data_IF_944599627414
#
_entry.id   IF_944599627414
#
_cell.length_a   1.000
_cell.length_b   1.000
_cell.length_c   1.000
_cell.angle_alpha   90.00
_cell.angle_beta   90.00
_cell.angle_gamma   90.00
#
_symmetry.space_group_name_H-M   'P 1'
#
loop_
_entity.id
_entity.type
_entity.pdbx_description
1 polymer ?
#
# COMPACT_ATOMS: atom_id res chain seq x y z
N UNK A 1 -17.92 -8.17 1.37
CA UNK A 1 -18.08 -7.27 2.70
C UNK A 1 -19.55 -8.60 3.51
N UNK A 2 -19.30 -8.32 4.68
CA UNK A 2 -20.43 -9.04 5.44
C UNK A 2 -21.27 -8.76 5.95
N UNK A 3 -22.22 -9.01 5.55
CA UNK A 3 -23.86 -8.07 6.38
C UNK A 3 -23.82 -8.78 7.59
N UNK A 4 -24.06 -7.76 8.52
CA UNK A 4 -24.05 -7.91 10.16
C UNK A 4 -25.62 -7.15 10.65
N UNK A 5 -26.25 -7.77 10.69
CA UNK A 5 -27.55 -7.89 11.60
C UNK A 5 -27.43 -7.44 13.53
N UNK A 6 -27.40 -6.34 13.70
CA UNK A 6 -27.71 -5.99 15.08
C UNK A 6 -28.85 -5.54 16.30
N UNK A 7 -29.58 -6.35 16.30
CA UNK A 7 -30.53 -6.29 17.66
C UNK A 7 -30.34 -5.88 18.29
N UNK A 8 -30.80 -4.58 19.09
CA UNK A 8 -30.54 -4.23 20.82
C UNK A 8 -31.34 -3.57 21.20
N UNK A 9 -32.10 -3.73 22.87
CA UNK A 9 -32.38 -2.76 23.35
C UNK A 9 -32.11 -1.35 23.66
N UNK A 10 -33.40 -0.63 23.13
CA UNK A 10 -33.03 1.05 23.41
C UNK A 10 -34.21 1.48 24.11
N UNK A 11 -33.84 1.52 25.84
CA UNK A 11 -35.17 1.99 26.90
C UNK A 11 -35.77 0.72 26.49
N UNK A 12 -37.69 0.96 25.78
CA UNK A 12 -38.13 -0.36 26.13
C UNK A 12 -38.67 -0.75 24.73
N UNK A 13 -37.52 -0.41 23.72
CA UNK A 13 -37.67 -0.43 22.11
C UNK A 13 -36.38 -1.50 21.34
N UNK A 14 -36.94 -2.36 20.64
CA UNK A 14 -35.97 -3.39 20.23
C UNK A 14 -35.59 -2.33 19.02
N UNK A 15 -34.23 -2.45 18.82
CA UNK A 15 -33.45 -1.38 17.27
C UNK A 15 -32.48 -2.43 16.56
N UNK A 16 -32.64 -2.02 15.38
CA UNK A 16 -32.13 -2.97 15.00
C UNK A 16 -31.36 -1.88 13.75
N UNK A 17 -29.50 -2.05 13.84
CA UNK A 17 -28.87 -1.83 13.22
C UNK A 17 -28.12 -2.86 11.68
N UNK A 18 -28.55 -2.56 10.52
CA UNK A 18 -27.67 -3.23 9.30
C UNK A 18 -26.56 -2.43 9.18
N UNK A 19 -25.81 -3.64 9.25
CA UNK A 19 -23.82 -2.92 9.37
C UNK A 19 -23.49 -4.11 8.40
N UNK A 20 -22.19 -3.78 8.12
CA UNK A 20 -20.93 -4.62 7.38
C UNK A 20 -19.72 -4.62 7.86
N UNK A 21 -19.08 -5.52 8.14
CA UNK A 21 -18.11 -5.82 8.40
C UNK A 21 -16.53 -6.42 6.95
N UNK A 22 -15.94 -5.11 6.89
CA UNK A 22 -14.86 -5.61 6.24
C UNK A 22 -14.29 -7.13 6.31
N UNK A 23 -14.16 -7.86 5.35
CA UNK A 23 -13.58 -9.30 4.99
C UNK A 23 -12.10 -9.85 3.83
N UNK A 24 -11.62 -8.43 3.44
CA UNK A 24 -10.45 -8.17 2.96
C UNK A 24 -10.16 -6.78 3.19
N UNK A 25 -8.50 -6.53 2.81
CA UNK A 25 -8.02 -5.31 3.40
C UNK A 25 -8.98 -4.11 2.05
N UNK A 26 -8.99 -4.73 0.65
CA UNK A 26 -9.73 -3.84 -0.04
C UNK A 26 -11.38 -3.38 0.18
N UNK A 27 -11.83 -3.80 1.18
CA UNK A 27 -13.67 -3.35 1.29
C UNK A 27 -13.44 -2.19 2.43
N UNK A 28 -12.06 -2.09 3.89
CA UNK A 28 -12.04 -1.12 4.69
C UNK A 28 -12.15 0.23 3.98
N UNK A 29 -12.54 0.92 4.48
CA UNK A 29 -12.81 2.43 4.44
C UNK A 29 -11.43 3.32 5.34
N UNK A 30 -10.92 4.02 5.04
CA UNK A 30 -10.09 5.01 5.62
C UNK A 30 -9.66 5.03 6.96
N UNK A 31 -11.27 5.36 7.90
CA UNK A 31 -11.24 5.17 9.30
C UNK A 31 -10.82 3.47 9.42
N UNK A 32 -12.05 2.80 9.22
CA UNK A 32 -11.49 1.18 9.91
C UNK A 32 -9.74 0.52 9.44
N UNK A 33 -8.84 1.20 8.40
CA UNK A 33 -7.80 1.22 8.16
C UNK A 33 -6.77 1.59 9.28
N UNK A 34 -6.54 3.08 9.11
CA UNK A 34 -6.18 3.70 10.17
C UNK A 34 -5.99 3.38 11.83
N UNK A 35 -7.22 2.47 12.13
CA UNK A 35 -7.96 1.91 13.11
C UNK A 35 -6.99 0.81 13.73
N UNK A 36 -6.74 0.06 12.60
CA UNK A 36 -5.78 -1.15 12.71
C UNK A 36 -4.35 -1.04 13.61
N UNK A 37 -4.14 0.72 13.03
CA UNK A 37 -2.53 0.94 13.73
C UNK A 37 -2.61 1.63 14.66
N UNK A 38 -4.00 2.01 15.16
CA UNK A 38 -3.54 2.45 16.53
C UNK A 38 -4.14 1.20 17.59
N UNK A 39 -2.84 1.38 18.60
CA UNK A 39 -3.68 1.12 20.18
C UNK A 39 -4.54 1.08 20.67
N UNK A 40 -5.83 0.74 20.31
CA UNK A 40 -6.89 0.83 20.46
C UNK A 40 -7.81 -0.74 21.28
N UNK A 41 -8.61 -0.13 22.32
CA UNK A 41 -9.16 -1.42 22.71
C UNK A 41 -10.20 -1.71 22.25
N UNK A 42 -9.90 -3.69 22.38
CA UNK A 42 -10.74 -4.44 21.32
C UNK A 42 -12.41 -3.82 20.97
N UNK A 43 -13.29 -2.94 21.83
CA UNK A 43 -14.76 -2.65 21.62
C UNK A 43 -14.28 -1.52 20.93
N UNK A 44 -13.32 -0.25 20.57
CA UNK A 44 -12.93 0.24 20.07
C UNK A 44 -13.34 -0.18 18.38
N UNK A 45 -11.81 -0.86 18.85
CA UNK A 45 -11.65 -1.68 17.26
C UNK A 45 -12.88 -2.18 16.42
N UNK A 46 -13.46 -3.34 17.18
CA UNK A 46 -14.79 -3.54 16.59
C UNK A 46 -16.11 -2.40 16.67
N UNK A 47 -16.12 -1.25 17.11
CA UNK A 47 -16.91 -0.33 16.71
C UNK A 47 -16.56 0.26 15.33
N UNK A 48 -15.28 0.78 15.09
CA UNK A 48 -15.08 1.41 14.00
C UNK A 48 -15.14 -0.05 12.92
N UNK A 49 -14.95 -1.30 12.74
CA UNK A 49 -14.60 -1.75 11.88
C UNK A 49 -16.60 -2.11 11.37
N UNK A 50 -17.35 -2.05 12.60
CA UNK A 50 -18.18 -2.65 12.36
C UNK A 50 -19.21 -0.89 11.95
N UNK A 51 -18.40 -0.19 11.62
CA UNK A 51 -19.01 1.18 11.21
C UNK A 51 -20.13 1.63 12.84
N UNK A 52 -20.13 1.36 14.27
CA UNK A 52 -21.23 1.16 14.81
C UNK A 52 -20.61 2.04 16.16
N UNK A 53 -21.86 2.78 16.65
CA UNK A 53 -21.51 3.37 18.18
C UNK A 53 -21.07 2.81 18.98
N UNK A 54 -19.84 2.72 19.87
CA UNK A 54 -18.84 1.83 21.09
C UNK A 54 -19.96 1.09 21.96
N UNK A 55 -20.75 2.62 22.33
CA UNK A 55 -22.03 1.89 23.54
C UNK A 55 -22.68 0.36 22.72
N UNK A 56 -23.12 0.23 21.62
CA UNK A 56 -23.37 -0.91 20.73
C UNK A 56 -22.94 -1.98 20.87
N UNK A 57 -21.21 -2.04 20.79
CA UNK A 57 -20.71 -3.31 21.00
C UNK A 57 -20.47 -3.50 22.39
N UNK A 58 -20.31 -2.31 22.95
CA UNK A 58 -20.77 -2.60 24.77
C UNK A 58 -21.49 -3.65 25.37
N UNK A 59 -22.76 -3.73 24.46
CA UNK A 59 -23.83 -4.78 25.09
C UNK A 59 -24.20 -5.77 24.76
N UNK A 60 -22.81 -6.22 23.79
CA UNK A 60 -22.48 -7.77 23.10
C UNK A 60 -22.15 -8.00 24.04
N UNK A 61 -22.46 -9.53 24.42
CA UNK A 61 -22.05 -10.30 25.20
C UNK A 61 -21.11 -11.23 24.59
N UNK A 62 -20.03 -12.23 25.72
CA UNK A 62 -18.76 -12.73 25.17
C UNK A 62 -18.49 -13.42 23.46
N UNK A 63 -19.82 -14.27 23.64
CA UNK A 63 -19.83 -15.02 22.36
C UNK A 63 -19.82 -14.62 21.37
N UNK A 64 -20.97 -13.25 21.17
CA UNK A 64 -20.86 -12.34 20.05
C UNK A 64 -19.61 -11.52 19.75
N UNK A 65 -19.07 -10.78 21.02
CA UNK A 65 -17.36 -10.29 20.08
C UNK A 65 -16.65 -11.30 20.13
N UNK A 66 -16.20 -12.73 20.14
CA UNK A 66 -15.85 -13.82 19.81
C UNK A 66 -16.08 -13.87 17.89
N UNK A 67 -17.63 -14.37 18.39
CA UNK A 67 -17.62 -14.76 16.40
C UNK A 67 -17.29 -13.37 15.22
N UNK A 68 -17.55 -12.45 16.06
CA UNK A 68 -17.08 -11.20 15.17
C UNK A 68 -15.79 -11.33 15.39
N UNK A 69 -14.60 -11.48 16.13
CA UNK A 69 -13.51 -11.57 16.41
C UNK A 69 -12.83 -12.23 15.19
N UNK A 70 -13.82 -13.20 14.71
CA UNK A 70 -12.91 -14.49 14.04
C UNK A 70 -13.03 -13.58 12.39
N UNK A 71 -13.80 -12.76 12.44
CA UNK A 71 -13.99 -12.00 11.12
C UNK A 71 -12.60 -11.32 10.71
N UNK A 72 -11.76 -11.17 12.13
CA UNK A 72 -10.40 -10.27 11.77
C UNK A 72 -9.08 -11.53 10.74
N UNK A 73 -9.43 -12.27 10.75
CA UNK A 73 -8.91 -13.61 9.76
C UNK A 73 -8.70 -12.89 8.84
N UNK A 74 -9.15 -11.82 8.11
CA UNK A 74 -8.33 -11.98 6.70
C UNK A 74 -7.05 -10.91 6.73
N UNK A 75 -6.89 -10.27 8.20
CA UNK A 75 -5.46 -9.68 8.68
C UNK A 75 -4.64 -10.27 8.44
N UNK A 76 -4.69 -11.71 9.14
CA UNK A 76 -3.42 -12.58 9.44
C UNK A 76 -3.30 -13.20 8.19
N UNK A 77 -4.24 -13.42 6.98
CA UNK A 77 -3.75 -14.35 5.92
C UNK A 77 -3.14 -13.37 5.20
N UNK A 78 -2.02 -13.76 4.39
CA UNK A 78 -1.45 -13.22 3.07
C UNK A 78 -1.95 -12.53 2.05
N UNK A 79 -2.18 -11.66 2.47
CA UNK A 79 -3.61 -10.72 1.57
C UNK A 79 -2.72 -9.27 1.30
N UNK A 80 -3.34 -9.11 -0.01
CA UNK A 80 -2.13 -8.21 -1.25
C UNK A 80 -3.58 -7.68 -1.82
N UNK A 81 -3.64 -6.42 -2.01
CA UNK A 81 -4.47 -5.57 -3.01
C UNK A 81 -3.77 -4.46 -4.17
N UNK A 82 -4.80 -4.16 -5.04
CA UNK A 82 -4.30 -3.63 -6.49
C UNK A 82 -4.62 -2.26 -5.93
N UNK A 83 -5.38 -1.45 -4.32
CA UNK A 83 -5.94 -0.49 -4.68
C UNK A 83 -5.64 0.32 -3.47
N UNK A 84 -5.88 1.84 -3.46
CA UNK A 84 -5.13 2.19 -2.04
C UNK A 84 -6.92 2.26 -1.33
N UNK A 85 -7.10 2.42 0.10
CA UNK A 85 -8.05 2.72 0.77
C UNK A 85 -8.46 3.74 1.30
N UNK A 86 -7.12 4.20 1.62
CA UNK A 86 -6.84 5.96 1.68
C UNK A 86 -7.02 6.55 0.14
N UNK A 87 -7.96 7.12 -0.32
CA UNK A 87 -7.86 7.44 -1.83
C UNK A 87 -7.46 8.98 -2.50
N UNK A 88 -7.84 9.74 -0.91
CA UNK A 88 -7.14 11.73 -0.49
C UNK A 88 -6.92 11.75 0.56
N UNK A 89 -6.00 12.94 0.63
CA UNK A 89 -5.58 13.30 2.12
C UNK A 89 -5.69 15.05 1.94
N UNK A 90 -6.66 15.95 2.65
CA UNK A 90 -6.52 16.92 2.95
C UNK A 90 -5.09 17.54 4.06
N UNK A 91 -4.03 17.82 3.42
CA UNK A 91 -3.37 18.36 4.19
C UNK A 91 -3.39 20.10 4.25
N UNK A 92 -3.14 20.82 5.48
CA UNK A 92 -3.31 22.10 5.67
C UNK A 92 -2.06 22.92 4.78
N UNK A 93 -2.33 23.88 4.10
CA UNK A 93 -1.15 24.28 2.62
C UNK A 93 -0.75 23.53 1.73
N UNK A 94 -1.26 22.71 1.25
CA UNK A 94 -1.11 21.35 0.57
C UNK A 94 -2.60 21.30 -0.49
N UNK A 95 -3.44 21.26 0.33
CA UNK A 95 -4.80 20.55 -0.44
C UNK A 95 -5.03 19.78 -0.17
N UNK A 96 -6.00 19.28 -1.17
CA UNK A 96 -5.83 17.95 -1.94
C UNK A 96 -5.12 17.09 -2.13
N UNK A 97 -4.85 15.64 -1.83
CA UNK A 97 -3.74 15.42 -2.47
C UNK A 97 -4.35 14.05 -2.75
N UNK A 98 -4.29 13.34 -3.46
CA UNK A 98 -4.38 11.66 -4.06
C UNK A 98 -3.69 10.85 -4.21
N UNK A 99 -4.17 9.48 -3.57
CA UNK A 99 -3.06 8.16 -3.78
C UNK A 99 -2.94 7.75 -5.26
N UNK A 100 -1.90 6.90 -5.80
CA UNK A 100 -2.33 6.08 -7.08
C UNK A 100 -3.69 5.87 -7.50
N UNK A 101 -4.24 5.77 -8.87
CA UNK A 101 -5.05 5.22 -9.19
C UNK A 101 -4.96 3.58 -8.87
N UNK A 102 -5.99 3.00 -9.38
CA UNK A 102 -5.98 1.20 -8.70
C UNK A 102 -4.93 0.48 -9.63
N UNK A 103 -4.02 0.10 -8.96
CA UNK A 103 -3.24 -0.91 -10.11
C UNK A 103 -1.71 0.13 -10.37
N UNK A 104 -2.10 1.25 -9.87
CA UNK A 104 -0.85 2.24 -10.05
C UNK A 104 -0.66 2.64 -11.53
N UNK A 105 -2.29 2.58 -11.58
CA UNK A 105 -2.64 3.52 -13.13
C UNK A 105 -2.08 4.93 -13.19
N UNK A 106 -0.99 5.45 -13.77
CA UNK A 106 -0.90 6.71 -14.07
C UNK A 106 0.45 6.95 -13.22
N UNK A 107 0.88 5.93 -12.34
CA UNK A 107 2.00 6.20 -11.67
C UNK A 107 3.28 5.99 -13.16
N UNK A 108 3.74 7.07 -12.84
CA UNK A 108 5.36 7.37 -13.88
C UNK A 108 6.18 6.38 -13.03
N UNK A 109 7.10 5.99 -13.97
CA UNK A 109 8.28 4.92 -13.25
C UNK A 109 9.16 5.52 -12.31
N UNK A 110 9.63 6.78 -12.91
CA UNK A 110 10.26 8.13 -12.16
C UNK A 110 9.68 8.32 -10.67
N UNK A 111 8.30 7.95 -10.42
CA UNK A 111 7.33 8.65 -9.31
C UNK A 111 7.67 7.30 -8.62
N UNK A 112 7.02 5.79 -9.22
CA UNK A 112 7.37 4.74 -8.44
C UNK A 112 8.57 4.47 -8.15
N UNK A 113 10.17 4.86 -8.51
CA UNK A 113 11.25 4.39 -7.97
C UNK A 113 11.78 5.19 -6.47
N UNK A 114 11.03 6.46 -6.74
CA UNK A 114 11.02 7.08 -5.45
C UNK A 114 10.20 6.68 -4.09
N UNK A 115 8.81 6.33 -4.27
CA UNK A 115 8.00 6.06 -3.48
C UNK A 115 8.47 4.74 -3.19
N UNK A 116 9.10 3.57 -4.06
CA UNK A 116 9.36 2.47 -3.53
C UNK A 116 10.53 2.27 -2.51
N UNK A 117 11.85 3.13 -2.96
CA UNK A 117 13.15 4.06 -2.20
C UNK A 117 12.96 3.78 -0.99
N UNK A 118 12.25 5.34 -0.62
CA UNK A 118 11.55 5.26 0.60
C UNK A 118 10.45 4.60 1.36
N UNK A 119 9.86 3.47 0.71
CA UNK A 119 9.26 2.61 1.41
C UNK A 119 10.30 1.83 2.17
N UNK A 120 11.15 1.25 1.28
CA UNK A 120 12.12 0.38 1.71
C UNK A 120 12.84 1.33 2.91
N UNK A 121 13.45 2.13 2.73
CA UNK A 121 14.28 2.68 3.71
C UNK A 121 13.31 3.10 4.90
N UNK A 122 12.03 3.63 4.41
CA UNK A 122 11.35 3.26 6.17
C UNK A 122 11.29 2.18 7.15
N UNK A 123 10.89 1.34 5.92
CA UNK A 123 10.51 -0.38 6.50
C UNK A 123 11.80 -0.92 7.09
N UNK A 124 12.67 -0.33 6.97
CA UNK A 124 14.42 -0.45 7.64
C UNK A 124 14.64 0.43 8.75
N UNK A 125 14.12 1.19 8.38
CA UNK A 125 14.37 2.51 9.75
C UNK A 125 13.81 2.69 10.76
N UNK A 126 12.50 2.81 9.82
CA UNK A 126 11.44 3.09 11.21
C UNK A 126 11.11 5.11 11.30
N UNK A 127 12.29 5.33 10.44
CA UNK A 127 12.05 7.42 10.26
C UNK A 127 11.06 7.82 10.14
N UNK A 128 10.44 8.50 10.85
CA UNK A 128 8.84 9.60 10.71
C UNK A 128 9.25 10.23 9.35
N UNK A 129 11.01 11.12 9.38
CA UNK A 129 10.96 11.90 8.21
C UNK A 129 11.28 11.10 6.86
N UNK A 130 11.75 9.75 6.87
CA UNK A 130 11.51 9.05 5.16
C UNK A 130 10.25 8.88 5.28
N UNK A 131 9.35 8.64 6.33
CA UNK A 131 8.02 8.29 5.82
C UNK A 131 7.29 9.29 5.69
N UNK A 132 7.63 10.63 5.85
CA UNK A 132 7.40 11.99 5.12
C UNK A 132 7.37 12.13 3.98
N UNK A 133 8.77 11.84 2.90
CA UNK A 133 9.58 11.63 2.22
C UNK A 133 8.62 11.03 0.97
N UNK A 134 8.56 9.65 1.36
CA UNK A 134 7.30 8.38 1.17
C UNK A 134 6.21 9.31 0.59
N UNK A 135 5.52 9.64 1.93
CA UNK A 135 4.08 10.04 1.69
C UNK A 135 3.92 11.47 0.57
N UNK A 136 4.89 12.27 0.64
CA UNK A 136 5.27 13.18 -0.82
C UNK A 136 5.44 12.84 -2.03
N UNK A 137 6.04 11.74 -2.20
CA UNK A 137 6.10 11.14 -3.57
C UNK A 137 5.04 10.29 -4.04
N UNK A 138 4.16 9.66 -3.21
CA UNK A 138 3.20 8.71 -2.95
C UNK A 138 1.79 9.46 -3.73
N UNK A 139 1.72 10.42 -2.95
CA UNK A 139 0.33 11.39 -2.85
C UNK A 139 0.27 13.00 -3.96
N UNK A 140 -0.23 13.09 -4.78
CA UNK A 140 -0.07 13.60 -5.67
C UNK A 140 -1.16 14.83 -5.87
N UNK A 141 -0.66 16.06 -6.03
CA UNK A 141 -2.04 16.32 -6.38
C UNK A 141 -2.92 16.17 -7.68
N UNK A 142 -4.14 16.48 -7.90
CA UNK A 142 -5.20 16.12 -9.12
C UNK A 142 -4.49 16.55 -10.08
N UNK A 143 -3.60 17.17 -10.62
CA UNK A 143 -2.57 17.33 -11.54
C UNK A 143 -1.53 17.02 -12.01
N UNK A 144 -1.19 15.59 -11.34
CA UNK A 144 -0.23 14.84 -11.44
C UNK A 144 0.93 14.78 -10.40
N UNK A 145 1.52 14.05 -11.32
CA UNK A 145 3.14 14.03 -10.38
C UNK A 145 4.29 14.44 -11.02
N UNK A 146 4.82 15.79 -10.27
CA UNK A 146 6.16 16.23 -10.35
C UNK A 146 7.22 16.37 -9.00
N UNK A 147 8.26 15.76 -9.07
CA UNK A 147 9.32 15.53 -8.71
C UNK A 147 9.59 17.00 -7.51
N UNK A 148 9.42 17.71 -7.97
CA UNK A 148 9.88 19.34 -7.50
C UNK A 148 8.82 19.62 -6.23
N UNK A 149 7.59 19.48 -6.83
CA UNK A 149 6.64 19.89 -6.12
C UNK A 149 6.23 19.15 -4.95
N UNK A 150 6.61 17.88 -5.00
CA UNK A 150 6.57 16.39 -3.95
C UNK A 150 7.86 16.86 -3.18
N UNK A 151 9.03 17.01 -3.19
CA UNK A 151 10.22 17.61 -2.46
C UNK A 151 10.15 18.99 -1.64
N UNK A 152 8.72 19.84 -2.37
CA UNK A 152 8.39 21.25 -1.40
C UNK A 152 7.61 20.49 -0.64
N UNK A 153 6.71 19.22 -0.98
CA UNK A 153 5.27 18.90 0.26
C UNK A 153 6.11 18.73 1.41
N UNK A 154 7.23 18.13 1.20
CA UNK A 154 7.70 17.56 2.71
C UNK A 154 7.76 18.22 3.94
N UNK A 155 8.17 19.39 3.70
CA UNK A 155 8.24 20.22 5.18
C UNK A 155 6.97 20.74 5.45
N UNK A 156 5.57 20.78 4.37
CA UNK A 156 4.37 20.96 4.87
C UNK A 156 3.70 20.06 5.63
N UNK A 157 4.13 18.59 5.15
CA UNK A 157 3.98 17.31 6.08
C UNK A 157 4.03 17.11 7.36
N UNK A 158 5.27 17.89 7.88
CA UNK A 158 5.76 17.49 9.32
C UNK A 158 4.76 17.86 10.76
N UNK A 159 3.66 18.93 10.06
CA UNK A 159 2.95 19.07 11.32
C UNK A 159 1.33 17.96 11.19
N UNK A 160 1.23 17.09 10.21
CA UNK A 160 0.15 16.12 9.73
C UNK A 160 0.83 15.15 10.88
N UNK A 161 -0.59 14.26 11.60
CA UNK A 161 -0.82 13.35 12.09
C UNK A 161 0.16 12.07 11.39
N UNK A 162 1.25 11.37 12.33
CA UNK A 162 2.08 10.51 11.54
C UNK A 162 1.10 8.91 11.71
N UNK A 163 -0.21 8.62 12.28
CA UNK A 163 -0.59 7.70 12.33
C UNK A 163 -1.69 7.38 10.69
N UNK A 164 -1.68 8.72 10.03
CA UNK A 164 -2.15 8.81 8.76
C UNK A 164 -0.88 8.11 7.75
N UNK A 165 -0.06 8.66 8.19
CA UNK A 165 1.09 8.21 7.04
C UNK A 165 1.68 6.47 7.14
N UNK A 166 1.44 6.52 8.81
CA UNK A 166 2.06 4.60 8.75
C UNK A 166 0.69 3.84 8.32
N UNK A 167 -0.83 4.45 8.22
CA UNK A 167 -1.68 3.84 7.72
C UNK A 167 -1.34 3.28 6.00
N UNK A 168 -1.01 4.94 5.54
CA UNK A 168 -0.86 4.71 4.18
C UNK A 168 0.33 3.91 3.76
N UNK A 169 1.26 3.93 4.90
CA UNK A 169 2.80 2.81 4.52
C UNK A 169 2.25 1.14 4.37
N UNK A 170 1.42 1.28 5.15
CA UNK A 170 1.13 -0.63 5.53
C UNK A 170 0.21 -0.48 4.66
N UNK A 171 -0.94 0.14 3.42
CA UNK A 171 -1.68 -0.01 2.14
C UNK A 171 -0.74 -0.23 1.56
N UNK A 172 0.43 0.87 1.14
CA UNK A 172 1.13 0.47 0.33
C UNK A 172 2.08 -0.83 0.26
N UNK A 173 2.57 -1.13 1.42
CA UNK A 173 2.91 -2.96 1.28
C UNK A 173 1.69 -3.71 0.98
N UNK A 174 1.01 -3.82 1.05
CA UNK A 174 -0.28 -4.44 0.62
C UNK A 174 0.06 -4.40 -1.16
N UNK A 175 -0.19 -3.43 -1.38
CA UNK A 175 0.00 -3.03 -2.76
C UNK A 175 1.35 -3.40 -3.45
N UNK A 176 2.57 -3.61 -2.97
CA UNK A 176 3.64 -4.03 -3.16
C UNK A 176 3.58 -5.21 -2.89
N UNK A 177 3.63 -5.86 -2.56
CA UNK A 177 3.25 -7.27 -2.60
C UNK A 177 2.25 -7.46 -3.93
N UNK A 178 1.18 -7.09 -3.94
CA UNK A 178 0.47 -7.61 -5.16
C UNK A 178 1.46 -7.20 -6.58
N UNK A 179 2.50 -6.06 -6.59
CA UNK A 179 3.34 -5.82 -8.16
C UNK A 179 4.26 -6.94 -7.57
N UNK A 180 4.56 -7.72 -6.58
CA UNK A 180 5.89 -8.71 -6.53
C UNK A 180 5.33 -10.08 -7.17
N UNK A 181 4.12 -10.20 -6.93
CA UNK A 181 3.31 -11.27 -7.34
C UNK A 181 2.95 -11.36 -8.95
N UNK A 182 2.81 -9.61 -9.55
CA UNK A 182 2.33 -10.06 -10.28
C UNK A 182 3.76 -9.90 -11.75
N UNK A 183 5.20 -9.45 -10.89
CA UNK A 183 6.37 -9.07 -11.97
C UNK A 183 7.26 -9.67 -10.88
N UNK A 184 6.86 -11.11 -10.98
CA UNK A 184 8.06 -11.80 -9.57
C UNK A 184 9.71 -11.91 -10.08
N UNK A 185 9.47 -11.66 -11.97
CA UNK A 185 11.35 -11.24 -12.48
C UNK A 185 12.12 -10.16 -11.94
N UNK A 186 11.17 -9.42 -11.58
CA UNK A 186 11.55 -7.59 -11.02
C UNK A 186 12.02 -7.98 -9.49
N UNK A 187 10.64 -8.13 -9.06
CA UNK A 187 10.68 -8.73 -7.17
C UNK A 187 10.82 -10.28 -7.24
N UNK A 188 11.99 -10.97 -7.07
CA UNK A 188 12.41 -11.91 -6.92
C UNK A 188 12.32 -12.22 -5.41
N UNK A 189 11.00 -13.70 -4.99
CA UNK A 189 10.86 -13.82 -3.76
C UNK A 189 11.89 -14.24 -3.16
N UNK A 190 12.49 -13.10 -1.60
CA UNK A 190 13.53 -13.59 -0.89
C UNK A 190 13.42 -14.81 -0.58
N UNK A 191 14.65 -15.78 -1.24
CA UNK A 191 15.11 -17.45 -1.12
C UNK A 191 15.53 -17.07 0.15
N UNK A 192 15.51 -17.47 1.50
CA UNK A 192 16.11 -17.15 2.75
C UNK A 192 18.30 -17.53 2.60
N UNK A 193 18.31 -17.36 1.60
CA UNK A 193 19.97 -17.67 1.55
C UNK A 193 20.41 -16.20 1.67
N UNK A 194 21.04 -15.50 2.67
CA UNK A 194 22.23 -14.85 2.82
C UNK A 194 22.33 -13.03 2.26
N UNK A 195 21.70 -12.33 2.28
CA UNK A 195 22.60 -10.82 2.47
C UNK A 195 23.10 -10.47 1.25
N UNK A 196 22.15 -10.62 0.33
CA UNK A 196 22.01 -9.50 -0.94
C UNK A 196 20.84 -8.60 -0.52
N UNK A 197 20.76 -7.30 -0.17
CA UNK A 197 20.23 -6.85 -0.32
C UNK A 197 19.27 -6.19 -1.35
N UNK A 198 18.01 -5.99 -1.62
CA UNK A 198 17.44 -5.55 -2.53
C UNK A 198 18.19 -4.65 -3.33
N UNK A 199 18.11 -4.90 -4.36
CA UNK A 199 19.49 -4.09 -5.55
C UNK A 199 18.55 -2.97 -5.35
N UNK A 200 19.55 -1.81 -5.56
CA UNK A 200 18.67 -0.53 -5.96
C UNK A 200 18.35 -0.16 -7.13
N UNK A 201 17.35 0.12 -7.48
CA UNK A 201 16.25 0.56 -8.95
C UNK A 201 17.67 1.05 -9.86
N UNK A 202 18.88 1.48 -9.45
CA UNK A 202 19.25 1.69 -10.54
C UNK A 202 20.22 0.44 -11.05
N UNK A 203 20.89 -0.06 -9.78
CA UNK A 203 21.04 -1.57 -10.65
C UNK A 203 20.58 -2.87 -10.75
N UNK A 204 18.68 -2.76 -10.94
CA UNK A 204 18.00 -2.79 -12.06
C UNK A 204 17.80 -2.84 -12.96
N UNK A 205 17.98 -0.95 -13.36
CA UNK A 205 17.97 -0.66 -13.94
C UNK A 205 18.75 -0.69 -15.12
N UNK A 206 20.48 -0.61 -14.23
CA UNK A 206 21.93 -0.74 -15.18
C UNK A 206 21.82 -2.63 -15.91
N UNK A 207 21.64 -3.68 -14.80
CA UNK A 207 21.11 -5.14 -15.25
C UNK A 207 20.49 -5.42 -16.58
N UNK A 208 18.66 -4.50 -16.90
CA UNK A 208 18.02 -4.66 -17.74
C UNK A 208 18.47 -3.81 -18.91
N UNK A 209 18.90 -2.97 -18.84
CA UNK A 209 19.20 -1.59 -19.73
C UNK A 209 20.50 -1.61 -20.29
N UNK A 210 21.45 -2.28 -19.99
CA UNK A 210 22.75 -2.19 -20.64
C UNK A 210 23.09 -0.96 -20.47
N UNK A 211 24.45 -0.87 -21.63
CA UNK A 211 24.96 0.38 -22.01
C UNK A 211 24.04 1.54 -22.65
N UNK A 212 22.36 1.12 -22.53
CA UNK A 212 21.35 1.90 -23.64
C UNK A 212 20.82 2.93 -22.11
N UNK A 213 22.11 3.14 -21.34
CA UNK A 213 21.74 4.53 -19.88
C UNK A 213 21.50 5.54 -20.42
N UNK A 214 21.29 5.97 -21.84
CA UNK A 214 21.35 7.22 -22.64
C UNK A 214 20.00 7.62 -22.51
N UNK A 215 18.86 6.84 -22.17
CA UNK A 215 17.43 6.81 -22.41
C UNK A 215 16.83 6.88 -20.92
N UNK A 216 17.16 7.07 -19.87
CA UNK A 216 16.87 7.11 -18.38
C UNK A 216 15.90 7.76 -18.15
N UNK A 217 15.94 9.39 -18.72
CA UNK A 217 14.97 10.23 -19.16
C UNK A 217 13.81 9.92 -19.30
N UNK A 218 14.07 9.14 -20.49
CA UNK A 218 12.89 9.07 -21.22
C UNK A 218 11.86 7.84 -21.03
N UNK A 219 12.65 6.60 -19.91
CA UNK A 219 11.60 5.80 -18.95
C UNK A 219 10.99 6.41 -18.06
N UNK A 220 11.15 7.77 -17.50
CA UNK A 220 10.93 8.26 -15.93
C UNK A 220 9.55 8.88 -16.01
N UNK A 221 9.28 9.20 -17.72
CA UNK A 221 7.37 9.51 -17.65
C UNK A 221 6.57 8.56 -18.10
N UNK A 222 7.40 7.33 -18.16
CA UNK A 222 6.63 6.11 -18.81
C UNK A 222 5.55 5.71 -18.01
N UNK A 223 4.54 5.06 -17.84
CA UNK A 223 3.81 4.41 -17.09
C UNK A 223 4.31 3.21 -16.95
N UNK A 224 4.28 3.02 -15.20
CA UNK A 224 5.10 2.43 -14.53
C UNK A 224 4.95 0.27 -14.76
N UNK A 225 3.47 0.32 -14.92
CA UNK A 225 3.25 -1.09 -15.55
C UNK A 225 3.72 -1.60 -17.35
N UNK A 226 4.09 -0.53 -18.00
CA UNK A 226 4.41 -0.79 -19.11
C UNK A 226 5.96 -0.84 -19.11
N UNK A 227 6.31 0.03 -18.08
CA UNK A 227 8.24 -0.58 -17.81
C UNK A 227 8.13 -1.98 -17.41
N UNK A 228 7.54 -2.20 -16.55
CA UNK A 228 7.54 -3.35 -15.72
C UNK A 228 6.90 -4.92 -17.04
N UNK A 229 6.23 -4.39 -17.70
CA UNK A 229 6.03 -5.98 -18.75
C UNK A 229 7.72 -5.83 -19.69
N UNK A 230 8.18 -4.65 -20.14
CA UNK A 230 9.16 -4.30 -20.78
C UNK A 230 10.22 -4.81 -20.30
N UNK A 231 10.56 -4.73 -19.22
CA UNK A 231 11.63 -5.23 -18.49
C UNK A 231 11.67 -7.11 -17.98
N UNK A 232 10.24 -7.48 -17.62
CA UNK A 232 9.98 -8.94 -17.35
C UNK A 232 10.13 -9.43 -19.36
N UNK A 233 9.90 -8.94 -20.03
CA UNK A 233 10.29 -9.57 -21.29
C UNK A 233 12.24 -9.46 -21.84
N UNK A 234 12.46 -8.29 -21.76
CA UNK A 234 13.85 -8.46 -21.84
C UNK A 234 14.72 -9.22 -20.30
N UNK A 235 14.04 -9.58 -19.34
CA UNK A 235 14.76 -10.88 -18.74
C UNK A 235 14.63 -12.39 -19.11
N UNK A 236 13.68 -12.59 -19.81
CA UNK A 236 13.44 -13.46 -20.53
C UNK A 236 14.12 -13.89 -21.97
N UNK A 237 13.89 -12.49 -23.03
CA UNK A 237 14.88 -12.76 -23.57
C UNK A 237 16.25 -13.35 -23.15
N UNK A 238 16.65 -12.48 -22.61
CA UNK A 238 18.28 -12.75 -21.90
C UNK A 238 18.38 -14.19 -21.76
N UNK A 239 17.70 -14.84 -20.71
CA UNK A 239 17.83 -15.76 -20.05
C UNK A 239 17.67 -16.74 -21.48
N UNK A 240 16.88 -16.86 -22.07
CA UNK A 240 16.55 -17.59 -23.78
C UNK A 240 17.90 -17.85 -24.60
N UNK A 241 18.67 -16.66 -24.35
CA UNK A 241 20.33 -16.43 -25.56
C UNK A 241 20.79 -16.97 -24.71
N UNK A 242 21.19 -16.91 -23.12
CA UNK A 242 22.19 -17.65 -22.59
C UNK A 242 22.32 -19.16 -22.46
N UNK A 243 20.60 -19.52 -22.23
CA UNK A 243 20.63 -20.55 -22.43
C UNK A 243 20.73 -21.35 -24.03
N UNK A 244 20.61 -20.92 -24.57
CA UNK A 244 20.63 -21.32 -26.05
C UNK A 244 22.45 -21.30 -26.21
N UNK A 245 23.29 -20.12 -26.32
CA UNK A 245 24.59 -20.10 -26.16
C UNK A 245 25.15 -21.34 -24.80
N UNK A 246 24.67 -21.89 -23.76
CA UNK A 246 25.25 -22.92 -23.48
C UNK A 246 24.66 -23.89 -23.79
N UNK A 247 24.18 -23.87 -24.66
CA UNK A 247 23.74 -25.78 -25.82
C UNK A 247 25.05 -25.82 -26.72
N UNK A 248 25.35 -24.21 -27.12
CA UNK A 248 26.52 -24.95 -28.28
C UNK A 248 27.64 -24.83 -27.26
N UNK A 249 27.84 -24.93 -26.40
CA UNK A 249 29.43 -25.50 -25.50
C UNK A 249 29.15 -26.32 -24.54
#
# INVERSE_FOLDING_TARGET
MHEIKITYKSFFRNREIITSFPTTWSEMNCRQFTALHKRQDDTTLLAVMLNVPKRIVRKMNLHQVYELAKLFDFIQKDTKTSSFNIESVCFPGLGTLYAPRPKLADMTFLQFIYVDSFYMQYAETANPDILRDFIAHLYTPGTGYDKKSADQAVPKLKKADLQIFEAIALNYGLVRKWIADRYPLIFPAQKQSSGKKSGSWAEIFDDIVGDDLKDQDKYAEIPINSVFRFITRKIKESRKQREHAAKLH
#
